data_IF_253600826483
#
_entry.id   IF_253600826483
#
_cell.length_a   1.000
_cell.length_b   1.000
_cell.length_c   1.000
_cell.angle_alpha   90.00
_cell.angle_beta   90.00
_cell.angle_gamma   90.00
#
_symmetry.space_group_name_H-M   'P 1'
#
loop_
_entity.id
_entity.type
_entity.pdbx_description
1 polymer ?
#
# COMPACT_ATOMS: atom_id res chain seq x y z
N UNK A 1 42.29 10.32 -12.14
CA UNK A 1 42.12 9.06 -12.55
C UNK A 1 40.69 8.95 -11.97
N UNK A 2 40.05 8.12 -13.59
CA UNK A 2 38.64 7.64 -13.60
C UNK A 2 38.16 7.16 -12.57
N UNK A 3 36.62 7.56 -12.96
CA UNK A 3 35.27 6.62 -12.53
C UNK A 3 35.03 5.62 -11.80
N UNK A 4 34.11 5.83 -10.87
CA UNK A 4 33.44 4.56 -10.16
C UNK A 4 31.88 5.25 -10.20
N UNK A 5 31.31 6.28 -10.80
CA UNK A 5 30.10 6.75 -11.45
C UNK A 5 29.52 4.92 -11.56
N UNK A 6 28.52 4.41 -11.53
CA UNK A 6 27.59 3.40 -11.40
C UNK A 6 27.23 2.72 -10.92
N UNK A 7 26.04 3.11 -9.74
CA UNK A 7 25.01 2.28 -9.48
C UNK A 7 23.33 2.58 -10.07
N UNK A 8 22.73 1.82 -10.96
CA UNK A 8 21.81 2.18 -11.58
C UNK A 8 20.62 1.92 -10.50
N UNK A 9 20.85 2.25 -9.11
CA UNK A 9 19.93 2.17 -8.28
C UNK A 9 18.18 3.07 -8.51
N UNK A 10 18.90 4.60 -9.13
CA UNK A 10 17.94 5.22 -9.69
C UNK A 10 16.93 4.50 -10.76
N UNK A 11 17.43 3.58 -11.37
CA UNK A 11 16.67 2.84 -12.61
C UNK A 11 15.98 1.84 -12.13
N UNK A 12 15.08 1.45 -11.31
CA UNK A 12 14.05 1.01 -10.99
C UNK A 12 12.80 1.80 -9.87
N UNK A 13 12.54 3.10 -10.34
CA UNK A 13 11.65 3.64 -9.95
C UNK A 13 10.44 2.70 -10.58
N UNK A 14 9.83 1.99 -9.72
CA UNK A 14 8.62 0.97 -9.44
C UNK A 14 7.71 2.10 -10.34
N UNK A 15 7.02 2.42 -11.05
CA UNK A 15 6.13 3.57 -11.84
C UNK A 15 5.32 3.58 -10.21
N UNK A 16 5.42 5.05 -10.03
CA UNK A 16 4.57 5.01 -8.95
C UNK A 16 3.05 5.38 -8.81
N UNK A 17 2.21 4.94 -8.31
CA UNK A 17 0.89 4.87 -8.42
C UNK A 17 0.48 5.77 -7.36
N UNK A 18 -0.03 6.92 -7.40
CA UNK A 18 -1.29 7.40 -5.93
C UNK A 18 -2.63 6.92 -5.91
N UNK A 19 -2.78 6.53 -4.50
CA UNK A 19 -4.18 6.19 -4.45
C UNK A 19 -4.54 7.36 -3.13
N UNK A 20 -5.80 7.49 -2.65
CA UNK A 20 -6.35 8.42 -1.54
C UNK A 20 -6.49 7.10 -0.67
N UNK A 21 -5.56 7.70 0.40
CA UNK A 21 -5.87 6.40 1.65
C UNK A 21 -6.18 7.50 3.21
N UNK A 22 -7.12 6.98 3.26
CA UNK A 22 -7.84 7.93 4.54
C UNK A 22 -7.79 9.79 4.48
N UNK A 23 -8.66 9.37 3.42
CA UNK A 23 -8.61 11.21 2.69
C UNK A 23 -7.26 11.64 1.97
N UNK A 24 -6.60 11.01 2.72
CA UNK A 24 -5.21 11.87 1.45
C UNK A 24 -4.64 11.33 1.30
N UNK A 25 -3.59 11.90 -0.52
CA UNK A 25 -2.65 11.61 -1.37
C UNK A 25 -1.57 10.85 -0.65
N UNK A 26 -1.08 9.78 -1.51
CA UNK A 26 -0.32 8.68 -0.96
C UNK A 26 0.22 7.99 -2.02
N UNK A 27 1.68 7.94 -2.25
CA UNK A 27 2.19 7.19 -3.42
C UNK A 27 2.73 6.04 -3.24
N UNK A 28 2.53 4.97 -3.65
CA UNK A 28 3.00 3.38 -3.99
C UNK A 28 3.35 2.91 -5.28
N UNK A 29 4.92 2.06 -4.77
CA UNK A 29 5.29 1.42 -6.11
C UNK A 29 3.87 0.88 -6.86
N UNK A 30 3.67 0.43 -8.07
CA UNK A 30 2.67 0.33 -8.90
C UNK A 30 2.40 -1.39 -8.28
N UNK A 31 1.27 -2.25 -8.72
CA UNK A 31 1.34 -3.38 -8.31
C UNK A 31 1.35 -3.61 -6.45
N UNK A 32 1.29 -2.80 -5.80
CA UNK A 32 1.39 -2.77 -4.16
C UNK A 32 -0.25 -3.53 -3.88
N UNK A 33 0.35 -4.41 -2.98
CA UNK A 33 -1.14 -5.02 -2.18
C UNK A 33 -1.59 -4.15 -1.40
N UNK A 34 -2.78 -4.70 -0.62
CA UNK A 34 -3.31 -4.26 0.31
C UNK A 34 -2.46 -4.69 1.59
N UNK A 35 -1.75 -5.60 2.16
CA UNK A 35 -1.04 -6.22 3.02
C UNK A 35 0.27 -5.72 2.69
N UNK A 36 0.84 -5.50 1.54
CA UNK A 36 2.19 -4.25 1.88
C UNK A 36 2.41 -2.99 2.11
N UNK A 37 0.79 -2.45 1.61
CA UNK A 37 0.33 -1.16 2.14
C UNK A 37 0.59 -1.44 3.60
N UNK A 38 0.19 -1.99 4.74
CA UNK A 38 -0.25 -1.95 6.18
C UNK A 38 1.01 -2.53 6.29
N UNK A 39 1.94 -3.18 5.82
CA UNK A 39 3.38 -3.29 6.13
C UNK A 39 4.48 -2.12 6.19
N UNK A 40 4.27 -1.14 5.61
CA UNK A 40 4.65 0.31 4.72
C UNK A 40 4.30 0.97 5.91
N UNK A 41 3.00 0.48 6.57
CA UNK A 41 2.46 1.43 7.68
C UNK A 41 2.79 1.32 8.99
N UNK A 42 3.44 0.42 9.11
CA UNK A 42 3.80 -0.28 10.63
C UNK A 42 2.45 -0.69 11.46
N UNK A 43 1.19 -0.84 10.69
CA UNK A 43 0.38 -1.76 10.82
C UNK A 43 0.02 -2.77 10.86
N UNK A 44 0.82 -3.84 10.31
CA UNK A 44 0.71 -5.42 10.33
C UNK A 44 0.59 -5.85 11.95
N UNK A 45 -0.33 -6.79 11.85
CA UNK A 45 -0.82 -7.48 13.28
C UNK A 45 -1.59 -6.98 14.01
N UNK A 46 -2.37 -5.43 13.62
CA UNK A 46 -3.41 -4.59 14.21
C UNK A 46 -4.73 -4.92 13.96
N UNK A 47 -5.45 -5.11 14.50
CA UNK A 47 -6.46 -5.16 14.60
C UNK A 47 -7.74 -3.84 13.31
N UNK A 48 -7.25 -4.28 12.52
CA UNK A 48 -7.40 -2.95 11.57
C UNK A 48 -8.72 -4.02 10.80
N UNK A 49 -9.71 -3.24 10.16
CA UNK A 49 -10.53 -3.14 8.94
C UNK A 49 -9.88 -2.37 7.42
N UNK A 50 -9.56 -2.93 6.24
CA UNK A 50 -9.45 -2.08 5.18
C UNK A 50 -10.96 -2.24 4.51
N UNK A 51 -10.85 -0.75 3.57
CA UNK A 51 -11.97 -0.71 2.26
C UNK A 51 -11.38 -0.18 1.56
N UNK A 52 -11.21 -0.49 0.66
CA UNK A 52 -11.12 -0.67 -1.33
C UNK A 52 -12.31 0.19 -2.05
N UNK A 53 -12.26 1.04 -2.30
CA UNK A 53 -13.27 1.84 -3.11
C UNK A 53 -14.94 2.02 -2.72
N UNK A 54 -14.92 1.59 -1.69
CA UNK A 54 -16.56 1.59 -0.70
C UNK A 54 -16.50 -0.32 -0.24
N UNK A 55 -15.47 -1.00 -0.34
CA UNK A 55 -15.65 -2.37 -0.52
C UNK A 55 -14.78 -3.09 0.62
N UNK A 56 -15.32 -3.64 1.71
CA UNK A 56 -14.76 -3.93 2.27
C UNK A 56 -13.60 -5.44 2.00
N UNK A 57 -12.39 -5.13 2.13
CA UNK A 57 -11.13 -5.93 2.14
C UNK A 57 -11.16 -7.23 3.14
N UNK A 58 -11.77 -8.33 2.74
CA UNK A 58 -11.36 -9.71 3.83
C UNK A 58 -10.03 -9.69 3.99
N UNK A 59 -9.59 -9.69 5.63
CA UNK A 59 -8.55 -10.20 5.95
C UNK A 59 -7.22 -11.32 4.92
N UNK A 60 -7.89 -12.03 4.83
CA UNK A 60 -7.34 -13.05 4.21
C UNK A 60 -7.17 -13.18 2.56
N UNK A 61 -7.84 -12.21 1.84
CA UNK A 61 -6.98 -11.50 0.39
C UNK A 61 -6.79 -10.09 0.77
N UNK A 62 -6.34 -9.64 1.88
CA UNK A 62 -5.23 -8.24 1.97
C UNK A 62 -4.07 -8.69 1.31
N UNK A 63 -3.12 -9.89 1.47
CA UNK A 63 -1.86 -10.52 0.16
C UNK A 63 -2.23 -10.81 -1.04
N UNK A 64 -3.76 -10.70 -1.60
CA UNK A 64 -3.93 -10.70 -3.32
C UNK A 64 -4.54 -9.35 -3.67
N UNK A 65 -4.79 -8.87 -2.57
CA UNK A 65 -5.56 -7.60 -3.62
C UNK A 65 -4.53 -6.70 -3.39
N UNK A 66 -4.22 -6.27 -5.28
CA UNK A 66 -3.20 -5.35 -5.91
C UNK A 66 -4.30 -4.17 -5.59
N UNK A 67 -3.58 -3.13 -5.18
CA UNK A 67 -3.95 -1.53 -5.10
C UNK A 67 -3.75 -0.87 -6.40
N UNK A 68 -4.55 -0.13 -7.21
CA UNK A 68 -4.59 0.54 -8.65
C UNK A 68 -4.18 1.73 -8.60
N UNK A 69 -3.86 2.77 -9.46
CA UNK A 69 -4.00 4.09 -9.52
C UNK A 69 -5.68 4.83 -9.51
N UNK A 70 -5.59 5.94 -8.47
CA UNK A 70 -6.79 6.47 -8.35
C UNK A 70 -7.46 5.50 -6.92
N UNK A 71 -7.05 4.54 -6.59
CA UNK A 71 -7.85 3.60 -5.64
C UNK A 71 -8.18 4.31 -4.19
N UNK A 72 -9.11 4.59 -3.83
CA UNK A 72 -9.65 4.84 -2.24
C UNK A 72 -9.36 3.95 -1.47
N UNK A 73 -8.86 4.31 -0.39
CA UNK A 73 -8.61 3.14 0.55
C UNK A 73 -8.96 3.66 2.19
N UNK A 74 -9.54 3.04 3.03
CA UNK A 74 -9.73 3.41 4.27
C UNK A 74 -9.35 2.44 5.03
N UNK A 75 -8.45 2.87 6.13
CA UNK A 75 -7.68 2.08 6.90
C UNK A 75 -8.07 2.23 8.43
N UNK A 76 -9.39 1.73 9.23
CA UNK A 76 -9.61 1.78 10.58
C UNK A 76 -9.08 0.83 11.55
N UNK A 77 -9.49 1.52 12.62
CA UNK A 77 -9.51 0.47 13.93
C UNK A 77 -10.37 -0.41 13.81
N UNK A 78 -10.27 -1.45 13.77
CA UNK A 78 -11.62 -2.62 14.14
C UNK A 78 -12.42 -2.65 15.36
N UNK A 79 -13.34 -2.06 15.72
CA UNK A 79 -14.53 -2.25 17.34
C UNK A 79 -15.11 -3.02 16.92
N UNK A 80 -14.96 -4.62 17.09
CA UNK A 80 -15.63 -5.86 17.35
C UNK A 80 -15.08 -7.26 17.80
N UNK A 81 -15.09 -7.28 19.40
CA UNK A 81 -15.20 -8.36 20.04
C UNK A 81 -15.00 -9.85 19.43
N UNK A 82 -13.95 -10.89 20.42
CA UNK A 82 -13.77 -12.00 19.53
C UNK A 82 -14.68 -12.71 19.47
#
# INVERSE_FOLDING_TARGET
MIGLECWPLKMMAASGMRIQLNGESFELPDGETVAALLTRLDLTGRRIAVELNLDIVPRSLHAETTLNEGDQVEVVHAIGGG
#
